data_IF_913499363070
#
_entry.id   IF_913499363070
#
_cell.length_a   1.000
_cell.length_b   1.000
_cell.length_c   1.000
_cell.angle_alpha   90.00
_cell.angle_beta   90.00
_cell.angle_gamma   90.00
#
_symmetry.space_group_name_H-M   'P 1'
#
loop_
_entity.id
_entity.type
_entity.pdbx_description
1 polymer ?
#
# COMPACT_ATOMS: atom_id res chain seq x y z
N UNK A 1 16.95 22.78 21.50
CA UNK A 1 17.70 23.38 20.28
C UNK A 1 17.27 24.88 20.22
N UNK A 2 18.54 25.65 20.54
CA UNK A 2 18.62 26.95 20.11
C UNK A 2 18.43 27.48 18.87
N UNK A 3 17.64 27.95 18.59
CA UNK A 3 17.26 29.05 17.13
C UNK A 3 17.95 29.93 17.76
N UNK A 4 19.40 30.17 16.78
CA UNK A 4 20.23 31.25 16.52
C UNK A 4 18.97 32.35 15.84
N UNK A 5 18.69 33.78 16.59
CA UNK A 5 17.90 34.50 16.25
C UNK A 5 18.40 35.43 14.67
N UNK A 6 19.90 35.06 14.30
CA UNK A 6 20.13 35.37 13.16
C UNK A 6 20.28 35.08 11.63
N UNK A 7 19.74 33.82 12.01
CA UNK A 7 19.77 32.93 10.45
C UNK A 7 18.38 32.76 9.95
N UNK A 8 17.49 34.06 9.81
CA UNK A 8 16.28 34.08 9.79
C UNK A 8 15.84 34.26 7.77
N UNK A 9 15.60 33.90 7.29
CA UNK A 9 14.79 34.66 5.98
C UNK A 9 15.90 34.90 4.77
N UNK A 10 16.98 33.59 4.87
CA UNK A 10 18.56 33.52 3.98
C UNK A 10 17.75 32.83 2.86
N UNK A 11 18.44 32.97 1.69
CA UNK A 11 17.86 32.90 0.27
C UNK A 11 18.21 31.01 0.27
N UNK A 12 19.53 30.53 1.06
CA UNK A 12 20.55 29.14 1.15
C UNK A 12 19.76 28.81 2.07
N UNK A 13 20.49 27.33 2.03
CA UNK A 13 20.72 26.93 3.59
C UNK A 13 19.25 25.59 3.56
N UNK A 14 18.88 24.97 4.90
CA UNK A 14 17.50 23.99 5.27
C UNK A 14 16.39 25.01 5.65
N UNK A 15 16.52 26.02 6.40
CA UNK A 15 15.89 26.71 6.71
C UNK A 15 15.61 28.18 5.99
N UNK A 16 15.40 27.92 4.72
CA UNK A 16 15.47 29.08 3.87
C UNK A 16 14.45 29.48 3.87
N UNK A 17 14.11 30.70 3.13
CA UNK A 17 12.65 31.74 2.38
C UNK A 17 12.74 32.77 4.09
N UNK A 18 11.49 33.32 3.46
CA UNK A 18 10.95 34.10 4.68
C UNK A 18 10.18 33.20 5.64
N UNK A 19 9.71 33.37 6.98
CA UNK A 19 9.36 32.65 7.57
C UNK A 19 8.10 32.39 7.80
N UNK A 20 6.90 32.42 7.43
CA UNK A 20 5.84 32.57 7.27
C UNK A 20 5.01 31.02 8.14
N UNK A 21 3.97 31.69 8.89
CA UNK A 21 3.09 30.88 9.47
C UNK A 21 1.95 30.25 8.65
N UNK A 22 1.80 28.90 8.42
CA UNK A 22 1.64 27.73 7.69
C UNK A 22 -0.40 27.77 7.87
N UNK A 23 -1.19 28.50 7.21
CA UNK A 23 -2.82 27.89 7.22
C UNK A 23 -3.02 26.58 6.83
N UNK A 24 -3.89 25.74 8.03
CA UNK A 24 -3.91 24.53 8.01
C UNK A 24 -5.68 24.52 7.09
N UNK A 25 -5.32 24.14 5.71
CA UNK A 25 -6.58 24.27 4.94
C UNK A 25 -6.93 22.47 5.18
N UNK A 26 -8.43 22.65 4.54
CA UNK A 26 -8.70 21.23 4.66
C UNK A 26 -8.27 20.54 4.08
N UNK A 27 -8.93 19.01 3.70
CA UNK A 27 -8.15 18.43 2.34
C UNK A 27 -9.11 18.39 1.13
N UNK A 28 -8.78 19.11 0.19
CA UNK A 28 -9.47 18.71 -0.82
C UNK A 28 -10.34 17.60 -1.45
N UNK A 29 -11.87 17.29 -1.78
CA UNK A 29 -12.10 16.49 -2.14
C UNK A 29 -11.59 15.53 -3.23
N UNK A 30 -11.01 15.75 -4.35
CA UNK A 30 -10.48 15.42 -5.25
C UNK A 30 -9.14 14.60 -4.43
N UNK A 31 -8.70 14.76 -3.57
CA UNK A 31 -7.72 14.09 -2.94
C UNK A 31 -8.24 12.85 -2.12
N UNK A 32 -8.96 12.53 -2.08
CA UNK A 32 -10.20 11.67 -1.52
C UNK A 32 -10.27 10.57 -2.58
N UNK A 33 -9.97 10.44 -3.64
CA UNK A 33 -10.14 9.77 -4.85
C UNK A 33 -9.18 8.40 -4.51
N UNK A 34 -10.01 7.21 -4.49
CA UNK A 34 -8.94 5.64 -4.56
C UNK A 34 -9.63 5.93 -2.73
N UNK A 35 -9.56 6.25 -2.21
CA UNK A 35 -10.45 5.84 -0.64
C UNK A 35 -11.45 4.44 -1.10
N UNK A 36 -11.32 3.45 -0.28
CA UNK A 36 -12.18 2.29 -0.40
C UNK A 36 -13.44 2.87 1.01
N UNK A 37 -14.90 2.67 0.08
CA UNK A 37 -15.98 2.86 1.30
C UNK A 37 -16.15 1.64 1.66
N UNK A 38 -16.83 1.47 2.50
CA UNK A 38 -17.88 0.60 3.13
C UNK A 38 -18.44 -0.37 2.45
N UNK A 39 -19.34 0.25 1.86
CA UNK A 39 -20.20 -0.32 0.70
C UNK A 39 -19.08 -0.95 -0.10
N UNK A 40 -17.85 -0.47 -0.95
CA UNK A 40 -17.10 -0.76 -1.85
C UNK A 40 -16.35 -1.70 -1.43
N UNK A 41 -15.85 -2.49 0.01
CA UNK A 41 -15.25 -2.96 0.66
C UNK A 41 -16.67 -4.92 0.59
N UNK A 42 -17.64 -4.32 1.07
CA UNK A 42 -18.25 -5.50 0.75
C UNK A 42 -18.84 -5.85 -0.64
N UNK A 43 -18.83 -5.05 -1.30
CA UNK A 43 -18.60 -5.58 -2.84
C UNK A 43 -17.82 -6.45 -3.44
N UNK A 44 -16.79 -5.80 -2.99
CA UNK A 44 -15.19 -6.20 -3.57
C UNK A 44 -15.08 -8.00 -3.21
N UNK A 45 -15.08 -8.06 -1.07
CA UNK A 45 -15.42 -9.20 -0.73
C UNK A 45 -16.41 -10.46 -1.42
N UNK A 46 -17.54 -9.94 -1.57
CA UNK A 46 -18.78 -10.79 -2.36
C UNK A 46 -18.07 -10.99 -4.41
N UNK A 47 -17.90 -10.39 -4.75
CA UNK A 47 -16.84 -10.24 -6.33
C UNK A 47 -15.69 -11.66 -5.66
N UNK A 48 -15.06 -11.39 -4.97
CA UNK A 48 -13.93 -12.32 -4.77
C UNK A 48 -14.43 -14.03 -4.63
N UNK A 49 -15.37 -13.68 -3.39
CA UNK A 49 -16.13 -15.15 -3.18
C UNK A 49 -16.93 -16.20 -4.30
N UNK A 50 -17.20 -15.25 -5.53
CA UNK A 50 -17.71 -15.99 -6.10
C UNK A 50 -17.03 -15.99 -7.19
N UNK A 51 -15.92 -15.22 -7.84
CA UNK A 51 -15.32 -15.16 -9.19
C UNK A 51 -14.07 -16.11 -8.32
N UNK A 52 -13.21 -16.49 -6.96
CA UNK A 52 -12.45 -16.69 -7.05
C UNK A 52 -10.77 -16.44 -7.69
N UNK A 53 -10.06 -16.92 -7.33
CA UNK A 53 -8.74 -16.48 -7.64
C UNK A 53 -8.22 -17.09 -9.06
N UNK A 54 -7.63 -15.83 -9.55
CA UNK A 54 -6.70 -15.67 -11.38
C UNK A 54 -5.89 -17.14 -11.19
N UNK A 55 -5.30 -17.65 -12.10
CA UNK A 55 -4.33 -18.79 -12.18
C UNK A 55 -2.68 -18.25 -11.81
N UNK A 56 -2.65 -17.09 -11.82
CA UNK A 56 -1.08 -16.73 -11.45
C UNK A 56 -1.42 -16.51 -10.06
N UNK A 57 -2.45 -15.77 -9.08
CA UNK A 57 -2.69 -15.85 -7.68
C UNK A 57 -2.59 -17.20 -7.23
N UNK A 58 -3.30 -18.04 -7.81
CA UNK A 58 -3.23 -19.63 -7.61
C UNK A 58 -1.71 -20.31 -6.93
N UNK A 59 -1.16 -20.12 -8.72
CA UNK A 59 0.50 -20.49 -8.29
C UNK A 59 1.58 -19.46 -7.26
N UNK A 60 0.93 -18.14 -7.09
CA UNK A 60 1.48 -17.60 -5.94
C UNK A 60 1.17 -18.24 -4.99
N UNK A 61 0.05 -18.21 -4.29
CA UNK A 61 -0.55 -19.13 -3.40
C UNK A 61 0.50 -20.59 -2.95
N UNK A 62 0.28 -20.89 -4.05
CA UNK A 62 1.17 -22.36 -3.89
C UNK A 62 2.70 -21.93 -3.17
N UNK A 63 3.11 -21.17 -4.06
CA UNK A 63 5.08 -20.78 -3.48
C UNK A 63 5.32 -20.28 -1.69
N UNK A 64 4.09 -19.61 -1.90
CA UNK A 64 3.97 -19.40 -0.44
C UNK A 64 3.69 -19.86 0.60
N UNK A 65 3.02 -21.32 0.43
CA UNK A 65 2.59 -22.13 0.99
C UNK A 65 3.97 -23.24 1.60
N UNK A 66 5.09 -23.07 0.45
CA UNK A 66 5.88 -23.41 0.67
C UNK A 66 7.07 -23.01 0.86
N UNK A 67 6.82 -21.60 1.67
CA UNK A 67 7.71 -20.65 2.47
C UNK A 67 8.53 -20.13 1.01
N UNK A 68 8.48 -19.99 -0.12
CA UNK A 68 9.17 -19.58 -0.99
C UNK A 68 9.19 -18.29 -1.56
N UNK A 69 9.58 -16.97 -0.47
CA UNK A 69 8.49 -15.95 -0.53
C UNK A 69 9.44 -14.91 -1.94
N UNK A 70 10.73 -15.41 -1.96
CA UNK A 70 11.56 -14.50 -2.57
C UNK A 70 11.13 -15.01 -4.15
N UNK A 71 11.16 -16.75 -4.29
CA UNK A 71 10.46 -17.29 -5.71
C UNK A 71 9.20 -16.47 -6.44
N UNK A 72 8.07 -16.54 -5.09
CA UNK A 72 6.64 -16.03 -5.50
C UNK A 72 6.95 -14.16 -5.80
N UNK A 73 7.90 -13.59 -5.43
CA UNK A 73 7.63 -11.89 -5.49
C UNK A 73 8.60 -12.02 -6.64
N UNK A 74 9.67 -12.74 -7.20
CA UNK A 74 9.57 -12.62 -8.56
C UNK A 74 8.69 -13.05 -9.47
N UNK A 75 8.08 -14.20 -9.32
CA UNK A 75 7.25 -14.60 -10.21
C UNK A 75 6.11 -13.89 -10.53
N UNK A 76 5.52 -13.04 -9.27
CA UNK A 76 4.38 -11.85 -9.37
C UNK A 76 4.71 -10.70 -9.85
N UNK A 77 5.94 -10.45 -9.83
CA UNK A 77 6.64 -8.76 -10.62
C UNK A 77 6.77 -9.40 -11.96
N UNK A 78 6.85 -10.50 -12.36
CA UNK A 78 6.93 -10.88 -13.40
C UNK A 78 5.93 -10.78 -14.86
N UNK A 79 4.90 -10.87 -13.66
CA UNK A 79 3.31 -10.69 -14.30
C UNK A 79 2.42 -9.46 -13.90
N UNK A 80 2.87 -9.01 -12.81
CA UNK A 80 2.51 -7.60 -12.51
C UNK A 80 3.39 -6.26 -12.69
N UNK A 81 4.70 -6.52 -13.12
CA UNK A 81 5.80 -5.73 -13.99
C UNK A 81 6.54 -4.79 -12.78
N UNK A 82 5.72 -3.69 -11.99
CA UNK A 82 6.24 -3.04 -11.06
C UNK A 82 6.57 -3.68 -9.41
N UNK A 83 7.79 -3.27 -8.98
CA UNK A 83 7.95 -3.80 -7.59
C UNK A 83 6.78 -3.37 -6.60
N UNK A 84 6.30 -2.46 -6.22
CA UNK A 84 5.35 -1.73 -5.32
C UNK A 84 3.98 -2.94 -5.41
N UNK A 85 3.76 -3.24 -7.17
CA UNK A 85 2.27 -3.54 -7.26
C UNK A 85 2.65 -5.19 -6.85
N UNK A 86 3.68 -5.68 -7.48
CA UNK A 86 3.85 -7.07 -6.46
C UNK A 86 3.83 -7.26 -5.11
N UNK A 87 4.25 -6.28 -4.36
CA UNK A 87 4.48 -6.69 -3.20
C UNK A 87 3.27 -6.74 -2.62
N UNK A 88 2.39 -5.34 -2.86
CA UNK A 88 0.88 -5.13 -2.35
C UNK A 88 0.30 -6.21 -2.53
N UNK A 89 0.80 -7.45 -4.12
CA UNK A 89 -0.11 -8.32 -4.64
C UNK A 89 0.27 -9.72 -3.47
N UNK A 90 1.34 -9.65 -3.18
CA UNK A 90 2.12 -10.45 -2.19
C UNK A 90 1.29 -10.43 -0.77
N UNK A 91 1.37 -9.11 0.05
CA UNK A 91 0.51 -8.77 0.97
C UNK A 91 -0.58 -9.10 0.85
N UNK A 92 -1.34 -8.91 0.03
CA UNK A 92 -2.99 -9.58 -0.07
C UNK A 92 -3.10 -10.98 -0.17
N UNK A 93 -2.25 -11.63 -0.62
CA UNK A 93 -2.34 -13.45 -0.50
C UNK A 93 -2.10 -13.80 0.41
N UNK A 94 -0.84 -13.20 1.40
CA UNK A 94 -0.45 -13.65 1.92
C UNK A 94 -1.67 -13.43 3.53
N UNK A 95 -2.31 -12.41 3.44
CA UNK A 95 -3.24 -11.64 4.31
C UNK A 95 -4.26 -13.02 4.31
N UNK A 96 -5.20 -12.87 2.99
CA UNK A 96 -5.92 -13.89 2.95
C UNK A 96 -5.74 -15.86 3.12
N UNK A 97 -4.16 -16.46 3.06
CA UNK A 97 -3.82 -17.62 3.60
C UNK A 97 -4.08 -17.47 5.15
N UNK A 98 -3.53 -16.21 5.73
CA UNK A 98 -3.95 -16.43 7.32
C UNK A 98 -5.43 -16.30 7.65
N UNK A 99 -6.15 -15.74 7.09
CA UNK A 99 -7.82 -15.87 7.15
C UNK A 99 -8.18 -16.94 7.03
N UNK A 100 -7.80 -17.68 5.80
CA UNK A 100 -7.97 -19.08 5.74
C UNK A 100 -7.24 -19.76 7.22
N UNK A 101 -6.37 -19.84 7.27
CA UNK A 101 -5.76 -20.78 8.42
C UNK A 101 -6.43 -20.26 9.43
N UNK A 102 -7.16 -19.14 9.84
CA UNK A 102 -7.83 -19.06 11.32
C UNK A 102 -8.73 -19.33 11.02
N UNK A 103 -10.00 -19.33 9.85
CA UNK A 103 -11.31 -20.08 9.76
C UNK A 103 -11.16 -21.85 9.72
N UNK A 104 -10.14 -22.23 9.51
CA UNK A 104 -10.39 -23.65 9.55
C UNK A 104 -9.83 -24.51 11.05
N UNK A 105 -8.90 -23.58 11.73
CA UNK A 105 -9.08 -23.87 13.69
C UNK A 105 -10.00 -23.71 14.15
#
# INVERSE_FOLDING_TARGET
MVQSSAVEGLAIGLEKGVRVTKNVRKLRQNRKRGAATKKTKVVRELVREITGFAPYERRMMELLRVSRDKKAFKFTKARVGTHLRAKKKRDEIQNIMNQMRKQHK
#
